data_IF_960701866941
#
_entry.id   IF_960701866941
#
_cell.length_a   1.000
_cell.length_b   1.000
_cell.length_c   1.000
_cell.angle_alpha   90.00
_cell.angle_beta   90.00
_cell.angle_gamma   90.00
#
_symmetry.space_group_name_H-M   'P 1'
#
loop_
_entity.id
_entity.type
_entity.pdbx_description
1 polymer ?
#
# COMPACT_ATOMS: atom_id res chain seq x y z
N UNK A 1 -29.13 -15.31 21.11
CA UNK A 1 -28.20 -16.41 21.28
C UNK A 1 -27.62 -16.81 20.26
N UNK A 2 -29.06 -17.82 19.54
CA UNK A 2 -28.61 -18.35 18.08
C UNK A 2 -27.92 -16.62 16.76
N UNK A 3 -29.00 -15.97 17.11
CA UNK A 3 -28.42 -14.39 15.85
C UNK A 3 -27.28 -14.12 16.67
N UNK A 4 -26.49 -14.32 17.79
CA UNK A 4 -24.78 -13.81 17.44
C UNK A 4 -24.27 -14.91 17.30
N UNK A 5 -24.91 -16.16 17.64
CA UNK A 5 -23.68 -17.31 17.02
C UNK A 5 -23.48 -17.61 15.41
N UNK A 6 -24.71 -16.39 14.80
CA UNK A 6 -24.43 -16.74 13.27
C UNK A 6 -23.94 -15.51 12.69
N UNK A 7 -23.99 -14.44 13.88
CA UNK A 7 -23.44 -13.22 13.45
C UNK A 7 -21.94 -13.35 13.54
N UNK A 8 -21.26 -14.19 14.55
CA UNK A 8 -20.21 -14.49 14.89
C UNK A 8 -19.37 -15.93 13.95
N UNK A 9 -19.73 -16.73 13.53
CA UNK A 9 -20.14 -17.79 12.10
C UNK A 9 -19.48 -16.87 11.14
N UNK A 10 -21.02 -15.81 10.87
CA UNK A 10 -20.58 -15.13 9.34
C UNK A 10 -19.20 -14.12 9.27
N UNK A 11 -18.63 -13.68 10.61
CA UNK A 11 -17.66 -13.00 11.00
C UNK A 11 -16.42 -14.03 10.80
N UNK A 12 -16.38 -15.03 11.30
CA UNK A 12 -15.07 -15.63 11.44
C UNK A 12 -15.11 -16.42 9.83
N UNK A 13 -16.31 -17.10 9.10
CA UNK A 13 -15.97 -17.36 7.75
C UNK A 13 -15.80 -16.26 6.67
N UNK A 14 -15.78 -15.12 7.14
CA UNK A 14 -15.55 -14.20 5.91
C UNK A 14 -14.07 -13.77 6.12
N UNK A 15 -13.44 -13.93 7.27
CA UNK A 15 -12.03 -13.74 7.36
C UNK A 15 -11.23 -14.91 7.03
N UNK A 16 -11.79 -16.11 7.02
CA UNK A 16 -11.05 -17.00 6.40
C UNK A 16 -11.21 -17.22 5.16
N UNK A 17 -11.90 -16.84 4.36
CA UNK A 17 -12.33 -16.79 2.64
C UNK A 17 -11.09 -16.38 2.78
N UNK A 18 -10.48 -16.99 1.06
CA UNK A 18 -9.83 -16.33 0.52
C UNK A 18 -10.44 -15.60 -1.13
N UNK A 19 -9.85 -14.54 -1.09
CA UNK A 19 -10.60 -13.85 -2.38
C UNK A 19 -9.21 -13.52 -3.18
N UNK A 20 -9.90 -13.48 -4.28
CA UNK A 20 -8.98 -13.33 -5.40
C UNK A 20 -9.34 -11.69 -5.75
N UNK A 21 -8.41 -11.08 -5.59
CA UNK A 21 -8.95 -9.64 -5.71
C UNK A 21 -8.92 -9.00 -7.41
N UNK A 22 -8.32 -9.90 -7.77
CA UNK A 22 -8.56 -9.24 -9.61
C UNK A 22 -10.80 -9.76 -9.61
N UNK A 23 -10.62 -10.69 -9.30
CA UNK A 23 -12.56 -11.22 -9.44
C UNK A 23 -13.60 -11.28 -8.36
N UNK A 24 -13.38 -10.53 -7.08
CA UNK A 24 -13.99 -10.58 -6.61
C UNK A 24 -14.32 -9.52 -5.68
N UNK A 25 -14.94 -9.12 -5.21
CA UNK A 25 -15.42 -7.79 -4.13
C UNK A 25 -15.41 -8.28 -2.91
N UNK A 26 -14.22 -7.90 -2.41
CA UNK A 26 -13.95 -8.03 -0.78
C UNK A 26 -14.74 -7.44 0.51
N UNK A 27 -15.09 -7.91 1.35
CA UNK A 27 -15.99 -7.25 2.36
C UNK A 27 -14.44 -6.58 3.78
N UNK A 28 -15.00 -5.49 3.51
CA UNK A 28 -13.79 -4.07 3.96
C UNK A 28 -14.94 -2.94 4.67
N UNK A 29 -14.71 -2.85 6.22
CA UNK A 29 -15.20 -2.02 6.54
C UNK A 29 -16.89 -2.37 6.36
N UNK A 30 -17.64 -3.33 6.12
CA UNK A 30 -18.33 -3.08 6.37
C UNK A 30 -19.44 -3.50 4.57
N UNK A 31 -18.32 -2.55 3.73
CA UNK A 31 -18.89 -2.67 2.05
C UNK A 31 -18.03 -3.79 1.38
N UNK A 32 -18.79 -4.07 0.57
CA UNK A 32 -18.13 -4.66 -0.36
C UNK A 32 -17.17 -3.51 -1.38
N UNK A 33 -15.68 -3.86 -1.68
CA UNK A 33 -15.02 -2.93 -1.92
C UNK A 33 -14.25 -4.03 -3.51
N UNK A 34 -14.85 -3.04 -4.50
CA UNK A 34 -13.65 -3.75 -5.53
C UNK A 34 -12.28 -3.54 -6.03
N UNK A 35 -11.62 -4.23 -6.49
CA UNK A 35 -10.08 -3.47 -7.02
C UNK A 35 -10.00 -3.52 -8.79
N UNK A 36 -9.29 -2.77 -8.85
CA UNK A 36 -9.34 -2.47 -10.48
C UNK A 36 -8.04 -2.03 -10.52
N UNK A 37 -7.22 -2.14 -12.20
CA UNK A 37 -6.08 -1.89 -12.28
C UNK A 37 -6.26 -0.12 -12.51
N UNK A 38 -4.62 0.32 -11.83
CA UNK A 38 -5.11 1.85 -11.85
C UNK A 38 -3.25 1.93 -12.44
N UNK A 39 -3.22 2.92 -13.05
CA UNK A 39 -1.95 3.16 -13.64
C UNK A 39 -1.09 4.37 -13.22
N UNK A 40 -0.14 4.15 -12.77
CA UNK A 40 0.81 5.40 -11.51
C UNK A 40 1.76 5.77 -12.80
N UNK A 41 2.54 6.88 -12.56
CA UNK A 41 3.82 7.31 -12.87
C UNK A 41 3.79 7.27 -14.57
N UNK A 42 2.71 7.86 -15.57
CA UNK A 42 2.66 7.41 -16.39
C UNK A 42 2.76 6.12 -17.21
N UNK A 43 1.67 5.35 -16.47
CA UNK A 43 2.01 3.85 -17.19
C UNK A 43 3.02 3.31 -16.55
N UNK A 44 4.03 3.60 -15.93
CA UNK A 44 5.30 2.72 -15.70
C UNK A 44 4.69 1.60 -14.87
N UNK A 45 4.09 1.77 -13.35
CA UNK A 45 3.48 0.66 -12.97
C UNK A 45 1.90 1.03 -12.91
N UNK A 46 1.47 -0.20 -12.79
CA UNK A 46 -0.26 -0.79 -12.93
C UNK A 46 -0.35 -1.14 -11.59
N UNK A 47 -0.84 -0.65 -10.28
CA UNK A 47 -1.52 -1.22 -9.08
C UNK A 47 -3.05 -1.50 -9.20
N UNK A 48 -3.33 -2.56 -8.64
CA UNK A 48 -4.41 -2.86 -8.25
C UNK A 48 -5.29 -2.16 -6.53
N UNK A 49 -6.38 -1.11 -6.89
CA UNK A 49 -6.72 -0.40 -6.13
C UNK A 49 -8.17 -0.04 -6.07
N UNK A 50 -8.74 0.20 -4.78
CA UNK A 50 -10.00 -0.12 -4.36
C UNK A 50 -10.89 0.87 -5.77
N UNK A 51 -11.40 0.80 -6.66
CA UNK A 51 -12.67 1.59 -7.57
C UNK A 51 -12.63 2.73 -7.13
N UNK A 52 -13.27 3.13 -5.90
CA UNK A 52 -13.46 4.32 -5.79
C UNK A 52 -12.59 5.48 -4.61
N UNK A 53 -11.43 4.62 -5.10
CA UNK A 53 -10.22 5.77 -4.52
C UNK A 53 -10.04 6.53 -5.79
N UNK A 54 -9.29 8.04 -4.80
CA UNK A 54 -9.16 9.19 -6.00
C UNK A 54 -8.12 9.71 -5.47
N UNK A 55 -7.43 10.57 -6.35
CA UNK A 55 -6.50 11.20 -6.10
C UNK A 55 -6.58 11.92 -5.19
N UNK A 56 -5.67 12.40 -3.46
CA UNK A 56 -5.94 13.15 -2.80
C UNK A 56 -5.87 14.89 -3.22
N UNK A 57 -7.04 15.57 -2.99
CA UNK A 57 -7.08 16.77 -3.36
C UNK A 57 -5.93 17.40 -2.79
N UNK A 58 -5.52 18.26 -3.19
CA UNK A 58 -4.07 19.08 -2.88
C UNK A 58 -4.46 19.92 -1.85
N UNK A 59 -5.18 20.45 -1.46
CA UNK A 59 -5.70 21.11 -0.01
C UNK A 59 -5.94 20.16 1.10
N UNK A 60 -6.31 19.10 0.74
CA UNK A 60 -6.43 18.18 2.36
C UNK A 60 -5.05 17.53 2.30
N UNK A 61 -4.35 16.94 0.77
CA UNK A 61 -2.72 16.56 1.17
C UNK A 61 -1.70 17.72 1.60
N UNK A 62 -1.83 18.77 1.75
CA UNK A 62 -0.93 20.15 2.04
C UNK A 62 -1.48 20.09 3.81
N UNK A 63 -1.92 19.61 4.47
CA UNK A 63 -3.16 19.26 5.69
C UNK A 63 -2.34 18.38 6.59
N UNK A 64 -2.49 16.94 5.61
CA UNK A 64 -2.46 15.92 6.11
C UNK A 64 -0.79 15.57 6.07
N UNK A 65 -0.42 15.73 4.83
CA UNK A 65 1.34 15.57 4.60
C UNK A 65 2.12 17.17 4.55
N UNK A 66 2.75 17.44 5.72
CA UNK A 66 3.26 18.93 5.99
C UNK A 66 4.66 19.18 5.35
N UNK A 67 4.90 17.86 5.53
CA UNK A 67 6.51 17.42 4.67
C UNK A 67 6.97 17.69 3.44
N UNK A 68 8.18 18.34 3.23
CA UNK A 68 8.83 18.47 1.88
C UNK A 68 9.09 16.86 1.24
N UNK A 69 9.14 15.74 1.91
CA UNK A 69 9.39 14.48 1.49
C UNK A 69 7.43 14.13 1.53
N UNK A 70 6.44 14.55 1.32
CA UNK A 70 5.45 14.06 0.87
C UNK A 70 5.24 13.15 -0.29
N UNK A 71 4.81 12.26 -0.38
CA UNK A 71 4.49 11.38 -1.33
C UNK A 71 3.57 12.03 -2.86
N UNK A 72 5.01 12.06 -3.68
CA UNK A 72 4.06 12.41 -5.24
C UNK A 72 2.41 11.77 -5.89
N UNK A 73 2.24 10.35 -5.07
CA UNK A 73 0.98 9.96 -5.30
C UNK A 73 0.30 9.64 -3.94
N UNK A 74 -1.27 10.21 -4.23
CA UNK A 74 -1.80 9.56 -3.17
C UNK A 74 -3.17 9.40 -3.77
N UNK A 75 -3.41 8.41 -3.25
CA UNK A 75 -4.98 7.68 -3.51
C UNK A 75 -5.43 7.52 -2.20
N UNK A 76 -6.83 8.22 -2.55
CA UNK A 76 -7.73 7.96 -1.20
C UNK A 76 -8.93 7.70 -1.40
N UNK A 77 -9.77 7.20 0.18
CA UNK A 77 -11.00 7.04 -0.16
C UNK A 77 -12.12 8.52 0.02
N UNK A 78 -13.06 9.02 0.04
CA UNK A 78 -14.05 9.43 -0.17
C UNK A 78 -13.73 10.42 1.42
N UNK A 79 -13.36 9.55 2.62
CA UNK A 79 -13.34 10.17 3.91
C UNK A 79 -12.00 10.60 4.45
N UNK A 80 -11.05 10.27 3.60
CA UNK A 80 -9.32 10.72 3.50
C UNK A 80 -9.20 10.01 4.61
N UNK A 81 -9.57 8.90 5.10
CA UNK A 81 -9.15 7.95 5.97
C UNK A 81 -8.05 6.44 5.78
N UNK A 82 -8.44 6.58 4.71
CA UNK A 82 -7.59 5.30 4.15
C UNK A 82 -7.12 5.64 2.76
N UNK A 83 -5.86 5.70 2.69
CA UNK A 83 -4.56 6.25 1.87
C UNK A 83 -3.86 4.97 1.40
N UNK A 84 -3.25 5.01 -0.03
CA UNK A 84 -2.34 4.63 -0.70
C UNK A 84 -2.00 5.61 -0.81
N UNK A 85 0.30 5.48 -0.57
CA UNK A 85 1.11 6.51 -1.18
C UNK A 85 2.07 5.80 -1.84
N UNK A 86 2.77 6.55 -3.37
CA UNK A 86 3.19 6.06 -3.78
C UNK A 86 4.48 6.78 -4.40
N UNK A 87 5.97 6.75 -4.63
CA UNK A 87 6.76 7.35 -4.72
C UNK A 87 8.26 6.71 -5.74
N UNK A 88 8.14 6.80 -6.73
CA UNK A 88 8.67 5.95 -7.77
C UNK A 88 10.30 6.77 -7.67
N UNK A 89 11.22 5.89 -7.36
CA UNK A 89 12.48 6.45 -7.28
C UNK A 89 13.91 5.62 -8.35
N UNK A 90 14.18 6.56 -8.41
CA UNK A 90 15.17 5.69 -9.98
C UNK A 90 16.15 4.96 -8.86
N UNK A 91 17.24 4.36 -9.33
CA UNK A 91 18.35 3.33 -9.14
C UNK A 91 19.64 4.61 -8.38
N UNK A 92 19.83 5.44 -9.27
CA UNK A 92 20.66 6.32 -8.67
C UNK A 92 20.49 7.08 -7.30
N UNK A 93 18.82 7.17 -6.96
CA UNK A 93 18.96 7.85 -5.25
C UNK A 93 19.25 7.24 -4.49
N UNK A 94 19.56 4.81 -5.02
CA UNK A 94 19.94 4.15 -3.67
C UNK A 94 21.22 4.18 -4.07
N UNK A 95 22.05 5.68 -3.90
CA UNK A 95 23.29 5.39 -3.08
C UNK A 95 24.19 4.25 -2.58
N UNK A 96 24.94 3.12 -3.29
CA UNK A 96 25.26 2.13 -2.84
C UNK A 96 24.66 0.68 -3.21
N UNK A 97 25.52 -0.66 -2.65
CA UNK A 97 25.05 -1.67 -2.83
C UNK A 97 23.88 -2.44 -1.99
N UNK A 98 23.16 -1.45 -0.94
CA UNK A 98 22.83 -1.45 -0.19
C UNK A 98 20.92 -2.25 -0.56
N UNK A 99 20.71 -3.76 0.57
CA UNK A 99 20.04 -4.45 -0.25
C UNK A 99 18.66 -3.95 0.35
N UNK A 100 17.37 -4.22 -0.34
CA UNK A 100 16.03 -3.81 0.09
C UNK A 100 15.66 -3.83 1.74
N UNK A 101 16.43 -4.96 2.15
CA UNK A 101 16.40 -5.53 3.97
C UNK A 101 17.42 -3.91 4.59
N UNK A 102 18.43 -3.47 4.18
CA UNK A 102 19.60 -2.62 4.85
C UNK A 102 18.15 -1.54 4.25
N UNK A 103 17.11 -1.28 3.32
CA UNK A 103 16.24 -0.07 3.33
C UNK A 103 15.29 -0.42 4.40
N UNK A 104 14.95 -1.39 4.50
CA UNK A 104 13.91 -1.70 5.22
C UNK A 104 14.31 -1.29 7.07
N UNK A 105 15.06 -1.77 7.69
CA UNK A 105 15.58 -1.63 8.18
C UNK A 105 16.05 0.27 8.88
N UNK A 106 16.23 0.49 8.08
CA UNK A 106 16.87 2.39 7.98
C UNK A 106 15.22 2.91 8.18
N UNK A 107 14.21 2.27 7.20
CA UNK A 107 13.20 2.78 7.14
C UNK A 107 12.31 2.84 8.82
N UNK A 108 12.69 1.62 9.36
CA UNK A 108 12.13 1.28 10.45
C UNK A 108 12.84 2.29 11.71
N UNK A 109 14.12 2.19 11.87
CA UNK A 109 14.67 3.01 12.77
C UNK A 109 14.67 4.29 12.24
N UNK A 110 14.17 4.98 11.13
CA UNK A 110 14.38 6.81 11.14
C UNK A 110 12.38 7.03 11.61
N UNK A 111 11.33 5.70 11.75
CA UNK A 111 10.19 5.96 12.21
C UNK A 111 10.30 5.89 14.15
N UNK A 112 11.10 4.54 14.17
CA UNK A 112 11.22 4.88 16.00
C UNK A 112 11.83 5.53 15.95
N UNK A 113 13.08 6.86 15.82
CA UNK A 113 13.60 7.86 15.73
C UNK A 113 12.70 9.12 16.06
N UNK A 114 11.64 8.98 15.16
CA UNK A 114 10.71 10.17 15.35
C UNK A 114 9.32 9.70 16.02
N UNK A 115 9.10 8.99 16.63
CA UNK A 115 7.72 7.92 17.00
C UNK A 115 7.84 7.34 17.77
N UNK A 116 8.84 7.09 19.13
CA UNK A 116 9.20 6.09 19.77
C UNK A 116 8.55 5.22 20.53
N UNK A 117 6.98 5.40 20.42
CA UNK A 117 5.68 5.04 20.72
C UNK A 117 5.35 4.03 19.71
N UNK A 118 5.62 3.83 18.85
CA UNK A 118 5.30 3.22 17.54
C UNK A 118 5.70 1.63 17.67
N UNK A 119 4.39 0.82 17.61
CA UNK A 119 4.58 -0.59 17.59
C UNK A 119 4.77 -1.40 16.23
N UNK A 120 5.84 -1.58 16.14
CA UNK A 120 6.55 -2.71 14.86
C UNK A 120 5.56 -3.93 14.82
N UNK A 121 4.49 -4.58 14.56
CA UNK A 121 4.41 -6.04 14.05
C UNK A 121 4.78 -6.79 13.21
N UNK A 122 4.08 -7.49 11.90
CA UNK A 122 4.76 -8.22 11.06
C UNK A 122 5.64 -7.37 9.98
N UNK A 123 5.94 -8.52 8.82
CA UNK A 123 6.86 -8.11 7.57
C UNK A 123 7.28 -9.40 7.05
N UNK A 124 7.36 -8.72 5.56
CA UNK A 124 7.37 -9.99 4.59
C UNK A 124 7.73 -9.59 3.20
N UNK A 125 7.93 -10.55 2.36
CA UNK A 125 8.76 -10.78 1.17
C UNK A 125 7.52 -10.34 0.32
N UNK A 126 7.48 -9.58 -0.72
CA UNK A 126 6.19 -9.28 -1.86
C UNK A 126 7.18 -9.92 -3.50
N UNK A 127 6.68 -11.22 -3.52
CA UNK A 127 7.28 -12.36 -4.19
C UNK A 127 6.17 -12.58 -5.67
N UNK A 128 6.85 -11.75 -6.77
CA UNK A 128 6.01 -12.59 -8.09
C UNK A 128 7.13 -12.62 -8.87
N UNK A 129 6.84 -12.86 -9.97
CA UNK A 129 7.38 -13.35 -11.34
C UNK A 129 8.45 -12.44 -11.94
N UNK A 130 7.90 -11.12 -11.54
CA UNK A 130 8.68 -10.28 -12.11
C UNK A 130 8.60 -8.86 -11.45
N UNK A 131 8.74 -9.32 -9.63
CA UNK A 131 8.73 -8.14 -8.74
C UNK A 131 9.40 -8.89 -7.68
N UNK A 132 10.15 -8.07 -7.18
CA UNK A 132 10.75 -8.30 -5.70
C UNK A 132 10.92 -7.12 -5.02
N UNK A 133 10.03 -7.52 -3.10
CA UNK A 133 9.59 -6.02 -2.59
C UNK A 133 9.75 -7.10 -0.97
N UNK A 134 9.47 -5.48 -0.57
CA UNK A 134 9.56 -5.98 0.80
C UNK A 134 8.53 -5.21 1.43
N UNK A 135 7.75 -5.78 2.90
CA UNK A 135 6.98 -4.43 3.31
C UNK A 135 7.27 -5.38 4.65
N UNK A 136 6.94 -4.07 5.49
CA UNK A 136 6.23 -3.85 7.20
C UNK A 136 5.53 -3.43 7.45
N UNK A 137 4.76 -3.85 9.08
CA UNK A 137 3.72 -2.95 9.38
C UNK A 137 4.01 -2.45 10.83
N UNK A 138 2.89 -1.30 10.81
CA UNK A 138 3.17 -0.72 12.46
C UNK A 138 1.72 0.01 13.10
N UNK A 139 1.70 0.23 13.84
CA UNK A 139 1.09 0.87 14.37
C UNK A 139 1.43 2.50 15.13
N UNK A 140 1.04 3.06 14.82
CA UNK A 140 0.94 4.62 15.87
C UNK A 140 0.14 5.73 16.29
N UNK A 141 -0.07 5.91 17.04
CA UNK A 141 -0.86 7.04 17.95
C UNK A 141 -0.98 7.99 17.49
N UNK A 142 -2.01 8.70 17.21
CA UNK A 142 -2.40 10.16 17.05
C UNK A 142 -3.40 10.57 18.48
N UNK A 143 -3.31 12.29 18.61
CA UNK A 143 -4.36 12.59 19.42
C UNK A 143 -5.23 12.18 19.61
N UNK A 144 -6.80 11.27 18.59
CA UNK A 144 -7.66 11.20 18.65
C UNK A 144 -7.87 9.48 18.07
N UNK A 145 -6.74 8.50 17.57
CA UNK A 145 -6.91 7.26 17.11
C UNK A 145 -5.69 6.51 16.72
N UNK A 146 -6.01 5.68 16.60
CA UNK A 146 -5.01 4.64 16.48
C UNK A 146 -5.09 4.62 15.09
N UNK A 147 -3.74 4.39 14.65
CA UNK A 147 -3.57 4.48 12.86
C UNK A 147 -2.50 3.07 12.70
N UNK A 148 -2.78 2.35 11.45
CA UNK A 148 -2.29 1.33 10.87
C UNK A 148 -1.37 1.76 9.59
N UNK A 149 -0.78 1.16 9.72
CA UNK A 149 0.76 1.32 8.06
C UNK A 149 1.09 0.12 8.00
N UNK A 150 1.27 0.16 6.46
CA UNK A 150 1.57 -0.94 5.98
C UNK A 150 2.80 -0.44 5.25
N UNK A 151 4.20 -0.41 5.12
CA UNK A 151 5.45 0.32 4.06
C UNK A 151 5.37 -0.35 3.46
N UNK A 152 6.50 -0.60 2.20
CA UNK A 152 6.52 -1.16 1.35
C UNK A 152 7.88 -0.82 0.33
N UNK A 153 8.17 -1.65 -0.24
CA UNK A 153 9.71 -1.12 -1.70
C UNK A 153 9.63 -2.42 -2.03
N UNK A 154 9.26 -1.41 -3.33
CA UNK A 154 9.11 -2.82 -4.73
C UNK A 154 10.68 -2.24 -5.70
N UNK A 155 11.57 -3.50 -6.08
CA UNK A 155 12.54 -2.99 -6.74
C UNK A 155 11.89 -3.58 -8.14
N UNK A 156 12.15 -2.68 -9.19
CA UNK A 156 12.00 -3.36 -10.62
C UNK A 156 13.07 -2.60 -11.57
N UNK A 157 13.67 -3.09 -12.05
CA UNK A 157 14.76 -2.40 -13.29
C UNK A 157 15.65 -1.47 -12.46
N UNK A 158 15.61 -0.43 -13.29
CA UNK A 158 16.37 0.68 -12.87
C UNK A 158 15.44 1.40 -11.58
N UNK A 159 14.50 1.30 -11.62
CA UNK A 159 13.80 1.91 -10.17
C UNK A 159 13.46 1.17 -9.04
N UNK A 160 12.88 1.73 -7.76
CA UNK A 160 12.44 1.51 -6.78
C UNK A 160 11.15 2.33 -6.15
N UNK A 161 10.23 1.63 -6.97
CA UNK A 161 8.87 1.89 -5.89
C UNK A 161 8.66 1.92 -4.21
N UNK A 162 8.70 2.85 -4.01
CA UNK A 162 8.76 2.90 -2.00
C UNK A 162 6.65 3.08 -1.63
N UNK A 163 5.97 2.86 -1.14
CA UNK A 163 4.86 3.06 -0.48
C UNK A 163 4.51 3.03 0.57
N UNK A 164 3.30 3.43 0.88
CA UNK A 164 2.60 3.11 1.96
C UNK A 164 1.01 3.07 1.87
N UNK A 165 0.23 1.62 2.80
CA UNK A 165 -0.90 2.53 2.80
C UNK A 165 -1.43 2.50 4.43
N UNK A 166 -2.04 2.95 4.82
CA UNK A 166 -2.51 3.32 5.91
C UNK A 166 -4.23 3.73 6.47
N UNK A 167 -4.36 3.02 7.75
CA UNK A 167 -5.81 3.38 7.72
C UNK A 167 -6.09 3.79 8.84
N UNK A 168 -7.54 3.39 9.58
CA UNK A 168 -7.58 3.56 11.26
C UNK A 168 -7.53 1.75 11.57
N UNK A 169 -6.84 1.86 12.54
CA UNK A 169 -6.28 0.53 13.47
C UNK A 169 -7.63 -0.56 13.52
N UNK A 170 -8.97 -0.29 14.02
CA UNK A 170 -9.57 -1.12 13.95
C UNK A 170 -10.26 -1.88 12.88
N UNK A 171 -9.90 -1.51 11.27
CA UNK A 171 -10.03 -2.16 10.14
C UNK A 171 -8.74 -3.05 9.47
N UNK A 172 -7.47 -2.73 10.35
CA UNK A 172 -6.51 -3.08 9.59
C UNK A 172 -6.23 -4.45 9.25
N UNK A 173 -7.13 -5.65 9.99
CA UNK A 173 -7.05 -7.14 9.60
C UNK A 173 -7.99 -7.46 8.37
N UNK A 174 -9.27 -6.58 8.00
CA UNK A 174 -9.34 -6.35 6.76
C UNK A 174 -9.07 -6.31 5.44
N UNK A 175 -8.12 -4.72 5.74
CA UNK A 175 -7.51 -4.20 4.66
C UNK A 175 -5.95 -5.28 4.35
N UNK A 176 -5.31 -5.20 5.78
CA UNK A 176 -3.72 -5.86 5.44
C UNK A 176 -3.86 -6.83 4.19
N UNK A 177 -5.03 -8.33 4.13
CA UNK A 177 -4.46 -8.98 3.16
C UNK A 177 -5.23 -8.73 1.65
N UNK A 178 -5.90 -7.72 1.47
CA UNK A 178 -6.50 -6.90 0.51
C UNK A 178 -5.08 -6.23 -0.08
N UNK A 179 -4.36 -5.59 0.98
CA UNK A 179 -2.97 -4.28 0.67
C UNK A 179 -1.85 -5.31 0.02
N UNK A 180 -1.76 -6.91 0.80
CA UNK A 180 -0.63 -7.68 0.44
C UNK A 180 -0.91 -8.27 -0.94
N UNK A 181 -2.37 -8.39 -1.17
CA UNK A 181 -2.52 -9.29 -2.51
C UNK A 181 -2.34 -7.88 -3.90
N UNK A 182 -2.67 -6.57 -3.55
CA UNK A 182 -2.54 -5.55 -4.52
C UNK A 182 -1.20 -5.07 -4.74
N UNK A 183 -0.57 -5.54 -3.91
CA UNK A 183 1.20 -5.37 -3.88
C UNK A 183 2.04 -6.59 -5.02
N UNK A 184 1.20 -7.89 -4.19
CA UNK A 184 1.93 -9.03 -5.28
C UNK A 184 1.31 -8.96 -6.88
N UNK A 185 -0.18 -8.21 -6.91
CA UNK A 185 -0.43 -8.12 -8.71
C UNK A 185 -0.18 -6.97 -9.19
N UNK A 186 0.52 -6.16 -8.57
CA UNK A 186 1.37 -5.21 -9.22
C UNK A 186 1.94 -5.54 -10.63
N UNK A 187 1.82 -4.73 -11.44
CA UNK A 187 2.32 -4.62 -12.95
C UNK A 187 3.11 -3.79 -13.21
N UNK A 188 4.69 -4.03 -13.68
CA UNK A 188 5.12 -3.44 -14.70
C UNK A 188 5.07 -2.86 -15.83
N UNK A 189 4.23 -1.75 -16.00
CA UNK A 189 4.48 -1.13 -17.64
C UNK A 189 5.66 -1.48 -18.43
N UNK A 190 5.52 -1.90 -19.75
CA UNK A 190 5.76 -2.74 -20.29
C UNK A 190 6.82 -0.70 -21.15
N UNK A 191 8.25 -0.93 -21.59
CA UNK A 191 8.29 0.57 -22.01
C UNK A 191 7.80 0.38 -23.82
N UNK A 192 6.92 1.22 -24.21
CA UNK A 192 6.43 1.79 -25.50
C UNK A 192 8.18 1.91 -26.17
N UNK A 193 8.91 0.84 -26.07
CA UNK A 193 10.13 1.36 -27.53
C UNK A 193 9.14 2.01 -28.52
N UNK A 194 9.47 3.11 -28.63
CA UNK A 194 8.76 3.90 -30.15
C UNK A 194 9.87 3.67 -30.93
N UNK A 195 9.32 3.01 -31.76
CA UNK A 195 10.20 2.28 -33.06
C UNK A 195 9.79 3.64 -33.62
N UNK A 196 11.42 4.20 -33.49
CA UNK A 196 11.52 5.05 -34.54
C UNK A 196 11.78 4.28 -36.08
N UNK A 197 10.80 3.98 -36.62
CA UNK A 197 10.96 3.92 -38.28
C UNK A 197 10.96 4.81 -38.65
N UNK A 198 12.90 5.19 -39.58
CA UNK A 198 12.91 6.28 -40.21
C UNK A 198 12.33 6.61 -41.51
N UNK A 199 12.30 7.82 -42.28
CA UNK A 199 12.36 8.15 -43.30
C UNK A 199 13.17 9.31 -43.55
#
# INVERSE_FOLDING_TARGET
>A
VDKEIIALRGYYQSRTRIYDLMKDEIPICGKKVRFVPFPLFDGKVCAWLPEDFVVMPERIANVRYITEYRPPVILTNMRYDENFCFHLLTEEALQGDASLDAYIRKMKDAILLHAPETVMYDQGDIVSDKLKGKWFEYKNFTLDEETYHLQFLISFGAYLLAGAFNCRMMFYEEWKKAVIQSLEYMEIGEKEEKRNEGR
#
